data_IF_482164112611
#
_entry.id   IF_482164112611
#
_cell.length_a   1.000
_cell.length_b   1.000
_cell.length_c   1.000
_cell.angle_alpha   90.00
_cell.angle_beta   90.00
_cell.angle_gamma   90.00
#
_symmetry.space_group_name_H-M   'P 1'
#
loop_
_entity.id
_entity.type
_entity.pdbx_description
1 polymer ?
#
# COMPACT_ATOMS: atom_id res chain seq x y z
N UNK A 1 19.12 -11.94 16.07
CA UNK A 1 19.71 -10.86 15.41
C UNK A 1 17.90 -9.86 15.25
N UNK A 2 18.18 -8.87 15.63
CA UNK A 2 16.69 -7.78 15.96
C UNK A 2 16.22 -7.66 14.83
N UNK A 3 14.92 -8.16 14.40
CA UNK A 3 13.56 -7.81 13.27
C UNK A 3 13.66 -6.52 13.32
N UNK A 4 14.43 -5.44 13.74
CA UNK A 4 14.04 -4.17 14.20
C UNK A 4 14.67 -3.48 12.51
N UNK A 5 15.58 -4.42 11.83
CA UNK A 5 16.29 -3.82 10.82
C UNK A 5 15.13 -3.51 9.52
N UNK A 6 14.02 -3.75 9.56
CA UNK A 6 13.10 -4.04 8.46
C UNK A 6 12.16 -2.93 8.53
N UNK A 7 11.96 -2.31 9.37
CA UNK A 7 10.89 -1.27 9.61
C UNK A 7 11.60 0.08 8.97
N UNK A 8 10.50 1.06 8.39
CA UNK A 8 10.86 1.83 8.03
C UNK A 8 10.42 2.85 9.49
N UNK A 9 11.74 3.74 9.69
CA UNK A 9 11.45 4.86 10.93
C UNK A 9 10.25 5.72 10.38
N UNK A 10 9.49 5.82 9.79
CA UNK A 10 8.32 6.63 9.30
C UNK A 10 6.71 5.66 9.49
N UNK A 11 6.92 4.33 8.88
CA UNK A 11 5.60 3.48 9.76
C UNK A 11 5.68 3.07 11.00
N UNK A 12 6.34 3.68 11.61
CA UNK A 12 6.78 3.69 13.25
C UNK A 12 5.90 4.78 13.88
N UNK A 13 6.10 5.73 12.58
CA UNK A 13 5.72 7.35 13.72
C UNK A 13 3.77 7.56 13.41
N UNK A 14 3.14 6.80 12.62
CA UNK A 14 1.92 6.84 12.62
C UNK A 14 0.71 5.40 12.48
N UNK A 15 1.20 5.01 13.76
CA UNK A 15 -0.09 4.24 14.07
C UNK A 15 -0.63 5.13 15.43
N UNK A 16 -1.84 6.43 14.58
CA UNK A 16 -2.17 6.85 15.67
C UNK A 16 -3.41 5.54 16.36
N UNK A 17 -3.35 5.69 17.61
CA UNK A 17 -4.15 4.77 18.15
C UNK A 17 -5.52 4.80 17.53
N UNK A 18 -6.30 3.59 16.57
CA UNK A 18 -7.51 3.50 15.98
C UNK A 18 -8.05 3.13 17.02
N UNK A 19 -9.01 3.36 17.67
CA UNK A 19 -9.54 3.39 18.97
C UNK A 19 -10.77 2.08 18.38
N UNK A 20 -9.94 0.97 18.40
CA UNK A 20 -11.19 -0.03 17.94
C UNK A 20 -12.59 -0.04 18.68
N UNK A 21 -13.48 -0.09 17.92
CA UNK A 21 -14.72 -0.57 18.89
C UNK A 21 -15.01 -1.52 20.24
N UNK A 22 -13.95 -2.38 20.05
CA UNK A 22 -13.39 -3.05 21.33
C UNK A 22 -13.50 -2.49 22.58
N UNK A 23 -12.77 -1.41 22.46
CA UNK A 23 -12.16 -0.57 23.45
C UNK A 23 -13.30 0.43 23.86
N UNK A 24 -14.52 0.60 23.41
CA UNK A 24 -15.63 1.07 24.09
C UNK A 24 -15.71 0.58 25.46
N UNK A 25 -15.68 1.21 26.89
CA UNK A 25 -15.91 0.68 28.11
C UNK A 25 -17.44 0.02 28.35
N UNK A 26 -17.35 -0.91 28.28
CA UNK A 26 -18.40 -2.22 28.25
C UNK A 26 -18.77 -3.33 27.81
N UNK A 27 -17.76 -3.25 26.57
CA UNK A 27 -17.98 -4.42 25.38
C UNK A 27 -17.07 -4.52 24.84
N UNK A 28 -16.01 -5.36 25.74
CA UNK A 28 -14.48 -5.70 25.40
C UNK A 28 -14.07 -6.61 24.19
N UNK A 29 -14.57 -7.32 23.80
CA UNK A 29 -14.42 -8.40 22.46
C UNK A 29 -15.46 -9.28 21.68
N UNK A 30 -15.58 -9.32 20.76
CA UNK A 30 -16.35 -10.03 20.24
C UNK A 30 -16.35 -11.49 20.48
N UNK A 31 -17.74 -12.22 20.58
CA UNK A 31 -17.45 -13.81 21.37
C UNK A 31 -16.78 -14.70 20.50
N UNK A 32 -16.90 -14.08 19.05
CA UNK A 32 -16.02 -15.33 17.99
C UNK A 32 -14.19 -14.88 18.38
N UNK A 33 -14.06 -13.74 18.72
CA UNK A 33 -12.90 -13.62 18.81
C UNK A 33 -11.93 -14.24 19.81
N UNK A 34 -12.97 -14.18 21.29
CA UNK A 34 -12.77 -14.80 22.20
C UNK A 34 -12.75 -16.15 22.22
N UNK A 35 -13.77 -16.86 21.12
CA UNK A 35 -13.33 -18.35 21.04
C UNK A 35 -12.10 -18.41 20.34
N UNK A 36 -11.44 -17.38 18.96
CA UNK A 36 -10.73 -17.59 18.32
C UNK A 36 -9.57 -17.29 19.24
N UNK A 37 -9.31 -16.32 20.11
CA UNK A 37 -7.74 -16.83 21.05
C UNK A 37 -7.93 -17.67 21.85
N UNK A 38 -8.82 -18.03 22.16
CA UNK A 38 -8.76 -19.41 23.47
C UNK A 38 -8.45 -20.68 22.27
N UNK A 39 -8.80 -20.64 20.97
CA UNK A 39 -8.82 -22.38 20.50
C UNK A 39 -7.07 -22.11 19.97
N UNK A 40 -7.00 -20.56 19.54
CA UNK A 40 -5.43 -20.44 19.30
C UNK A 40 -4.69 -20.95 20.10
N UNK A 41 -4.69 -20.93 21.70
CA UNK A 41 -3.69 -20.75 22.75
C UNK A 41 -3.92 -22.54 23.71
N UNK A 42 -4.70 -22.89 23.01
CA UNK A 42 -5.26 -24.84 23.37
C UNK A 42 -4.67 -25.39 22.58
N UNK A 43 -5.15 -24.90 21.04
CA UNK A 43 -4.72 -25.88 19.99
C UNK A 43 -3.61 -25.64 18.94
N UNK A 44 -3.08 -24.65 19.30
CA UNK A 44 -1.99 -23.99 17.60
C UNK A 44 -0.65 -24.10 18.73
N UNK A 45 0.66 -24.05 17.52
CA UNK A 45 1.63 -23.66 17.83
C UNK A 45 2.08 -22.31 17.52
N UNK A 46 2.29 -21.40 18.31
CA UNK A 46 2.45 -20.06 18.50
C UNK A 46 4.16 -19.98 17.28
N UNK A 47 4.45 -21.05 17.18
CA UNK A 47 5.83 -21.06 16.86
C UNK A 47 5.82 -21.29 14.99
N UNK A 48 4.53 -21.96 14.50
CA UNK A 48 4.25 -22.20 12.77
C UNK A 48 4.13 -20.77 12.91
N UNK A 49 4.45 -20.63 11.45
CA UNK A 49 4.57 -19.52 10.96
C UNK A 49 3.63 -18.39 10.52
N UNK A 50 2.26 -19.21 10.49
CA UNK A 50 1.18 -18.80 10.22
C UNK A 50 0.62 -19.21 10.85
N UNK A 51 0.48 -19.38 12.41
CA UNK A 51 -0.04 -19.35 13.34
C UNK A 51 0.63 -18.16 14.20
N UNK A 52 2.02 -17.89 14.14
CA UNK A 52 2.56 -16.31 14.32
C UNK A 52 2.43 -15.67 14.02
N UNK A 53 1.99 -15.21 11.99
CA UNK A 53 1.31 -14.33 11.38
C UNK A 53 0.17 -13.79 12.06
N UNK A 54 -0.86 -14.62 12.12
CA UNK A 54 -1.87 -14.61 12.50
C UNK A 54 -1.96 -13.78 14.10
N UNK A 55 -0.87 -14.41 14.72
CA UNK A 55 -1.21 -13.70 16.50
C UNK A 55 -0.63 -12.23 16.14
N UNK A 56 0.64 -12.27 15.46
CA UNK A 56 1.26 -10.89 14.95
C UNK A 56 0.10 -9.53 14.50
N UNK A 57 -0.57 -9.90 13.53
CA UNK A 57 -1.95 -9.59 12.81
C UNK A 57 -3.14 -9.15 14.18
N UNK A 58 -2.98 -10.49 14.98
CA UNK A 58 -3.87 -9.87 16.32
C UNK A 58 -3.77 -8.59 16.71
N UNK A 59 -2.49 -8.93 17.03
CA UNK A 59 -1.53 -7.85 18.52
C UNK A 59 -1.25 -6.42 18.13
N UNK A 60 -0.74 -6.47 16.55
CA UNK A 60 -0.77 -5.13 16.06
C UNK A 60 -2.40 -4.30 15.97
N UNK A 61 -3.08 -4.95 15.51
CA UNK A 61 -4.83 -4.60 15.18
C UNK A 61 -5.57 -4.46 17.00
N UNK A 62 -5.00 -4.48 18.18
CA UNK A 62 -5.04 -4.55 19.83
C UNK A 62 -5.76 -5.80 19.36
N UNK A 63 -6.58 -6.18 18.97
CA UNK A 63 -7.05 -7.15 18.79
C UNK A 63 -7.04 -9.15 19.82
N UNK A 64 -5.67 -9.18 19.59
CA UNK A 64 -5.12 -10.24 20.94
C UNK A 64 -5.30 -9.38 22.47
N UNK A 65 -5.74 -10.26 23.20
CA UNK A 65 -5.93 -9.56 24.42
C UNK A 65 -4.61 -9.84 25.36
N UNK A 66 -4.26 -8.99 26.84
CA UNK A 66 -3.40 -8.92 27.48
C UNK A 66 -3.44 -10.75 27.98
N UNK A 67 -2.60 -11.59 28.73
CA UNK A 67 -3.01 -12.68 29.28
C UNK A 67 -3.88 -12.79 29.83
N UNK A 68 -4.49 -12.21 31.19
CA UNK A 68 -5.12 -12.13 32.42
C UNK A 68 -6.68 -11.56 31.57
N UNK A 69 -6.80 -11.28 30.93
CA UNK A 69 -8.09 -10.96 30.34
C UNK A 69 -8.29 -12.51 29.46
N UNK A 70 -7.29 -13.64 28.48
CA UNK A 70 -7.76 -14.80 28.11
C UNK A 70 -7.63 -15.79 29.04
N UNK A 71 -6.82 -15.40 30.32
CA UNK A 71 -7.19 -16.37 31.47
C UNK A 71 -8.27 -16.12 32.33
N UNK A 72 -9.16 -15.22 32.12
CA UNK A 72 -10.46 -14.81 32.49
C UNK A 72 -11.79 -15.67 31.64
N UNK A 73 -11.33 -15.15 30.82
CA UNK A 73 -12.12 -16.17 29.35
C UNK A 73 -12.34 -17.86 29.24
N UNK A 74 -11.22 -18.20 29.88
CA UNK A 74 -10.62 -19.91 29.93
C UNK A 74 -11.27 -20.24 31.06
N UNK A 75 -11.36 -19.60 32.49
CA UNK A 75 -12.28 -19.68 34.03
C UNK A 75 -13.68 -19.59 33.30
N UNK A 76 -13.96 -18.69 32.51
CA UNK A 76 -15.56 -18.72 32.02
C UNK A 76 -15.84 -19.82 31.11
N UNK A 77 -15.53 -20.29 30.02
CA UNK A 77 -15.45 -21.03 29.79
C UNK A 77 -15.64 -22.71 30.06
N UNK A 78 -14.31 -23.00 31.20
CA UNK A 78 -14.65 -23.91 32.25
C UNK A 78 -15.75 -24.19 32.95
N UNK A 79 -16.10 -23.05 33.75
CA UNK A 79 -17.12 -23.00 34.93
C UNK A 79 -18.86 -23.27 33.67
N UNK A 80 -18.63 -22.10 32.59
CA UNK A 80 -20.06 -22.36 31.65
C UNK A 80 -20.25 -22.85 31.06
N UNK A 81 -19.09 -23.48 29.56
CA UNK A 81 -18.97 -24.61 29.12
C UNK A 81 -18.98 -23.84 27.73
N UNK A 82 -18.63 -22.16 27.70
CA UNK A 82 -18.42 -21.15 26.51
C UNK A 82 -18.26 -20.05 27.37
N UNK A 83 -17.15 -19.46 26.70
CA UNK A 83 -16.66 -18.35 26.96
C UNK A 83 -17.59 -17.15 26.01
N UNK A 84 -18.41 -17.11 26.54
CA UNK A 84 -19.86 -16.85 26.19
C UNK A 84 -20.61 -15.78 27.34
N UNK A 85 -20.36 -14.35 27.18
CA UNK A 85 -21.26 -13.94 28.19
C UNK A 85 -23.02 -13.57 27.38
N UNK A 86 -23.66 -13.77 28.76
CA UNK A 86 -25.75 -14.06 28.02
C UNK A 86 -26.07 -13.35 26.98
N UNK A 87 -26.10 -13.57 26.24
CA UNK A 87 -26.62 -12.81 25.06
C UNK A 87 -27.95 -12.07 25.45
N UNK A 88 -27.31 -10.53 25.50
CA UNK A 88 -28.64 -9.46 25.34
C UNK A 88 -29.41 -10.10 23.64
N UNK A 89 -30.72 -10.53 24.35
CA UNK A 89 -31.39 -11.06 22.86
C UNK A 89 -31.55 -9.91 22.20
N UNK A 90 -31.09 -9.93 20.90
CA UNK A 90 -31.02 -8.88 19.61
C UNK A 90 -30.51 -9.32 18.72
N UNK A 91 -29.76 -10.32 18.16
CA UNK A 91 -29.17 -10.76 17.02
C UNK A 91 -29.81 -11.74 16.62
N UNK A 92 -30.46 -12.63 15.92
CA UNK A 92 -31.56 -13.77 15.40
C UNK A 92 -30.16 -14.57 14.19
N UNK A 93 -29.24 -13.11 13.89
CA UNK A 93 -28.54 -13.47 12.65
C UNK A 93 -27.25 -13.33 13.18
N UNK A 94 -26.68 -14.08 14.06
CA UNK A 94 -24.97 -14.17 14.42
C UNK A 94 -24.47 -15.38 12.77
N UNK A 95 -23.30 -15.11 12.58
CA UNK A 95 -22.83 -15.70 11.51
C UNK A 95 -22.84 -16.87 12.13
N UNK A 96 -23.44 -17.95 10.75
CA UNK A 96 -23.43 -19.41 10.81
C UNK A 96 -22.27 -19.93 10.80
N UNK A 97 -20.99 -18.92 11.04
CA UNK A 97 -19.47 -19.98 11.13
C UNK A 97 -19.21 -20.31 11.76
N UNK A 98 -19.03 -21.18 12.22
CA UNK A 98 -18.47 -21.84 13.74
C UNK A 98 -17.12 -21.23 13.96
N UNK A 99 -17.19 -21.12 15.99
CA UNK A 99 -15.86 -20.78 15.90
C UNK A 99 -14.52 -21.48 15.06
N UNK A 100 -14.48 -22.55 14.71
CA UNK A 100 -13.66 -23.39 14.05
C UNK A 100 -13.39 -22.79 12.47
N UNK A 101 -14.47 -22.63 11.82
CA UNK A 101 -14.46 -21.67 10.50
C UNK A 101 -13.89 -20.20 10.43
N UNK A 102 -14.03 -19.96 11.68
CA UNK A 102 -13.64 -18.60 11.47
C UNK A 102 -12.57 -18.84 11.61
N UNK A 103 -11.61 -19.60 12.60
CA UNK A 103 -9.90 -19.44 12.52
C UNK A 103 -9.48 -20.33 11.37
N UNK A 104 -10.44 -20.98 10.51
CA UNK A 104 -9.84 -21.85 9.76
C UNK A 104 -10.11 -20.82 8.27
N UNK A 105 -11.23 -19.66 8.36
CA UNK A 105 -11.21 -18.41 7.71
C UNK A 105 -9.82 -17.36 7.71
N UNK A 106 -9.39 -17.40 9.03
CA UNK A 106 -8.17 -16.42 9.13
C UNK A 106 -6.75 -16.71 8.69
N UNK A 107 -6.99 -18.10 9.37
CA UNK A 107 -5.72 -18.53 8.66
C UNK A 107 -5.35 -18.93 6.81
N UNK A 108 -6.65 -19.10 6.39
CA UNK A 108 -6.59 -19.04 5.01
C UNK A 108 -5.97 -17.12 4.04
N UNK A 109 -6.71 -16.20 4.94
CA UNK A 109 -6.82 -15.06 4.70
C UNK A 109 -5.51 -14.59 4.89
N UNK A 110 -4.46 -14.82 6.38
CA UNK A 110 -3.47 -14.20 6.32
C UNK A 110 -2.05 -15.18 5.28
N UNK A 111 -2.77 -16.59 4.36
CA UNK A 111 -1.70 -17.20 3.61
C UNK A 111 -2.12 -16.64 2.25
N UNK A 112 -3.51 -16.27 2.50
CA UNK A 112 -4.19 -15.47 0.72
C UNK A 112 -5.18 -14.54 0.57
N UNK A 113 -4.37 -13.37 1.36
CA UNK A 113 -5.29 -12.10 1.51
C UNK A 113 -6.17 -11.71 0.29
N UNK A 114 -5.59 -12.13 -0.68
CA UNK A 114 -6.64 -11.93 -2.25
C UNK A 114 -7.67 -12.72 -2.44
N UNK A 115 -7.43 -13.78 -1.40
CA UNK A 115 -8.70 -15.17 -1.79
C UNK A 115 -10.28 -14.14 -2.20
N UNK A 116 -10.68 -15.33 -2.82
CA UNK A 116 -12.14 -15.14 -3.28
C UNK A 116 -13.37 -16.07 -2.89
N UNK A 117 -14.06 -15.55 -2.46
CA UNK A 117 -15.11 -16.09 -1.28
C UNK A 117 -15.41 -17.39 -1.59
N UNK A 118 -15.35 -17.58 -3.28
CA UNK A 118 -15.34 -19.21 -3.40
C UNK A 118 -14.30 -20.40 -3.12
N UNK A 119 -13.02 -19.62 -3.21
CA UNK A 119 -11.60 -20.35 -2.61
C UNK A 119 -11.81 -20.43 -1.10
N UNK A 120 -12.38 -19.73 -0.32
CA UNK A 120 -12.80 -20.05 1.25
C UNK A 120 -13.47 -20.72 1.43
N UNK A 121 -14.78 -20.48 0.33
CA UNK A 121 -15.72 -21.68 0.61
C UNK A 121 -15.05 -23.53 0.22
N UNK A 122 -14.30 -23.22 -0.96
CA UNK A 122 -13.69 -24.74 -1.30
C UNK A 122 -12.47 -25.00 0.23
N UNK A 123 -11.77 -24.33 0.52
CA UNK A 123 -10.94 -24.68 1.53
C UNK A 123 -11.57 -25.08 2.97
N UNK A 124 -12.82 -24.17 3.37
CA UNK A 124 -13.55 -24.27 4.71
C UNK A 124 -14.52 -25.71 4.13
N UNK A 125 -14.53 -25.95 3.04
CA UNK A 125 -15.40 -27.31 2.45
C UNK A 125 -14.74 -28.56 2.63
N UNK A 126 -13.27 -28.78 2.58
CA UNK A 126 -12.06 -29.32 2.63
C UNK A 126 -11.45 -29.74 4.06
N UNK A 127 -11.45 -28.62 4.53
CA UNK A 127 -11.27 -28.88 6.15
C UNK A 127 -12.51 -29.64 7.07
N UNK A 128 -13.38 -29.58 6.58
CA UNK A 128 -15.06 -30.34 6.82
C UNK A 128 -14.97 -31.48 6.35
N UNK A 129 -14.30 -32.07 5.77
CA UNK A 129 -14.77 -33.45 4.78
C UNK A 129 -15.43 -33.86 5.85
N UNK A 130 -16.52 -34.80 5.84
CA UNK A 130 -17.22 -35.71 6.82
C UNK A 130 -17.79 -34.92 7.76
N UNK A 131 -18.06 -33.68 7.51
CA UNK A 131 -19.24 -32.98 8.61
C UNK A 131 -20.31 -32.78 7.90
N UNK A 132 -21.59 -33.77 8.29
CA UNK A 132 -22.68 -33.84 7.44
C UNK A 132 -23.60 -32.59 7.10
N UNK A 133 -23.25 -31.65 8.21
CA UNK A 133 -23.86 -30.48 8.67
C UNK A 133 -23.06 -28.84 7.94
N UNK A 134 -21.65 -29.59 7.03
CA UNK A 134 -21.08 -28.34 6.35
C UNK A 134 -22.22 -28.09 5.23
N UNK A 135 -22.47 -26.51 5.33
CA UNK A 135 -23.33 -25.87 3.78
C UNK A 135 -21.90 -24.46 3.36
N UNK A 136 -22.07 -24.53 1.95
CA UNK A 136 -21.61 -23.61 1.15
C UNK A 136 -21.59 -22.34 2.63
N UNK A 137 -21.10 -21.08 3.00
CA UNK A 137 -21.34 -20.13 3.15
C UNK A 137 -21.65 -18.93 1.88
N UNK A 138 -22.44 -17.95 1.92
CA UNK A 138 -22.37 -16.77 0.76
C UNK A 138 -21.64 -15.81 0.95
N UNK A 139 -20.80 -15.11 0.16
CA UNK A 139 -20.39 -14.29 0.08
C UNK A 139 -20.19 -12.88 1.23
N UNK A 140 -21.39 -12.93 1.22
CA UNK A 140 -21.87 -11.49 2.42
C UNK A 140 -22.09 -12.41 4.07
N UNK A 141 -21.87 -13.32 4.04
CA UNK A 141 -21.59 -14.62 5.66
C UNK A 141 -20.14 -14.52 5.61
N UNK A 142 -19.37 -14.65 4.57
CA UNK A 142 -17.66 -14.85 4.85
C UNK A 142 -17.48 -13.06 5.46
N UNK A 143 -18.24 -12.26 4.31
CA UNK A 143 -17.62 -10.75 4.63
C UNK A 143 -17.88 -10.61 6.38
N UNK A 144 -19.41 -10.79 6.38
CA UNK A 144 -19.80 -10.50 8.05
C UNK A 144 -18.71 -11.10 8.66
N UNK A 145 -18.44 -12.81 8.84
CA UNK A 145 -17.26 -12.98 9.44
C UNK A 145 -16.22 -12.57 9.32
N UNK A 146 -15.57 -12.07 8.06
CA UNK A 146 -14.41 -10.97 8.98
C UNK A 146 -14.17 -10.02 9.26
N UNK A 147 -15.63 -9.11 9.41
CA UNK A 147 -15.74 -8.57 10.00
C UNK A 147 -16.06 -8.65 11.49
N UNK A 148 -16.46 -9.29 11.63
CA UNK A 148 -16.38 -9.93 13.06
C UNK A 148 -15.66 -10.37 13.74
N UNK A 149 -14.52 -11.26 13.49
CA UNK A 149 -12.58 -10.94 13.31
C UNK A 149 -11.77 -9.45 13.17
N UNK A 150 -12.32 -8.56 12.70
CA UNK A 150 -11.91 -7.60 12.67
C UNK A 150 -10.78 -7.25 11.41
N UNK A 151 -10.92 -8.08 10.24
CA UNK A 151 -10.80 -8.05 9.29
C UNK A 151 -11.86 -6.88 8.61
N UNK A 152 -10.93 -5.72 7.56
CA UNK A 152 -11.73 -4.72 6.43
C UNK A 152 -10.98 -4.99 5.10
N UNK A 153 -12.04 -4.88 4.49
CA UNK A 153 -11.27 -4.96 2.85
C UNK A 153 -10.49 -3.70 2.16
N UNK A 154 -9.03 -3.96 1.52
CA UNK A 154 -8.33 -3.12 1.58
C UNK A 154 -7.86 -2.87 0.40
N UNK A 155 -7.34 -2.08 -0.15
CA UNK A 155 -6.66 -1.92 -1.72
C UNK A 155 -5.68 -2.86 -1.80
N UNK A 156 -5.57 -3.60 -2.50
CA UNK A 156 -4.12 -5.44 -2.37
C UNK A 156 -3.19 -4.94 -3.18
N UNK A 157 -2.37 -4.64 -2.91
CA UNK A 157 -0.92 -4.69 -3.57
C UNK A 157 -0.37 -5.91 -3.95
N UNK A 158 0.82 -6.24 -4.78
CA UNK A 158 1.83 -7.31 -4.87
C UNK A 158 2.82 -6.85 -4.72
N UNK A 159 3.95 -7.25 -3.60
CA UNK A 159 5.07 -7.07 -3.93
C UNK A 159 5.89 -8.04 -4.50
N UNK A 160 7.01 -7.82 -5.36
CA UNK A 160 7.49 -9.06 -6.12
C UNK A 160 8.34 -9.85 -4.97
N UNK A 161 8.48 -10.99 -5.06
CA UNK A 161 9.11 -11.90 -4.08
C UNK A 161 10.24 -11.80 -4.02
N UNK A 162 11.23 -10.98 -5.08
CA UNK A 162 12.86 -10.88 -5.10
C UNK A 162 12.47 -9.78 -3.74
N UNK A 163 11.91 -8.88 -3.66
CA UNK A 163 11.88 -7.66 -2.54
C UNK A 163 12.07 -8.48 -1.13
N UNK A 164 12.30 -9.77 -0.87
CA UNK A 164 12.43 -9.94 0.35
C UNK A 164 13.69 -11.03 -0.07
N UNK A 165 14.61 -10.92 -0.65
CA UNK A 165 15.88 -11.56 -0.51
C UNK A 165 16.84 -10.77 -0.16
N UNK A 166 17.71 -11.29 0.91
CA UNK A 166 18.68 -10.75 1.47
C UNK A 166 19.11 -9.56 1.17
N UNK A 167 19.93 -9.64 -0.58
CA UNK A 167 20.92 -8.97 -0.69
C UNK A 167 19.41 -7.62 -0.67
N UNK A 168 17.83 -7.43 -1.41
CA UNK A 168 17.60 -6.57 -1.59
C UNK A 168 17.20 -6.11 -0.32
N UNK A 169 16.60 -7.02 0.83
CA UNK A 169 16.49 -6.28 1.97
C UNK A 169 17.83 -5.18 2.69
N UNK A 170 19.25 -5.88 2.12
CA UNK A 170 19.80 -4.87 2.72
C UNK A 170 20.62 -3.84 1.85
N UNK A 171 20.08 -3.99 0.70
CA UNK A 171 20.13 -2.75 -0.18
C UNK A 171 19.11 -1.84 0.35
N UNK A 172 17.84 -2.10 0.79
CA UNK A 172 16.69 -0.97 1.33
C UNK A 172 16.89 -0.75 2.67
N UNK A 173 17.78 -1.40 3.75
CA UNK A 173 18.04 -1.24 4.56
C UNK A 173 19.21 -0.05 4.34
N UNK A 174 20.47 -0.14 3.73
CA UNK A 174 20.98 0.73 3.79
C UNK A 174 20.83 2.44 2.98
N UNK A 175 19.57 1.89 2.23
CA UNK A 175 18.91 3.28 1.35
C UNK A 175 18.44 4.01 2.70
N UNK A 176 17.42 3.27 3.90
CA UNK A 176 17.06 4.19 4.80
C UNK A 176 17.68 4.48 6.23
N UNK A 177 18.75 3.82 6.18
CA UNK A 177 19.56 3.99 7.18
C UNK A 177 21.38 4.16 7.29
N UNK A 178 21.80 4.51 5.79
CA UNK A 178 22.62 4.97 5.88
C UNK A 178 22.95 6.66 5.75
N UNK A 179 23.37 7.46 5.96
CA UNK A 179 23.98 8.64 5.39
C UNK A 179 24.15 8.68 3.75
N UNK A 180 24.20 9.80 3.17
CA UNK A 180 24.28 10.16 1.73
C UNK A 180 26.14 10.12 2.07
N UNK A 181 26.82 9.58 0.96
CA UNK A 181 26.57 8.94 -0.59
C UNK A 181 25.91 7.32 -0.36
N UNK A 182 26.28 7.12 0.68
CA UNK A 182 25.59 5.44 0.72
C UNK A 182 24.24 5.16 0.97
N UNK A 183 23.06 6.13 0.89
CA UNK A 183 21.26 6.04 1.39
C UNK A 183 21.19 7.61 1.57
N UNK A 184 19.95 7.82 2.18
CA UNK A 184 19.24 9.10 2.92
C UNK A 184 18.99 9.23 3.85
N UNK A 185 19.36 9.09 4.88
CA UNK A 185 18.92 9.15 6.54
C UNK A 185 19.50 10.54 6.64
N UNK A 186 20.59 10.97 6.27
CA UNK A 186 20.57 12.26 6.76
C UNK A 186 19.90 13.93 5.52
N UNK A 187 19.42 12.98 4.76
CA UNK A 187 19.23 13.97 3.47
C UNK A 187 17.56 14.77 3.78
N UNK A 188 17.15 16.17 4.04
CA UNK A 188 16.49 16.63 4.20
C UNK A 188 15.62 16.59 3.08
N UNK A 189 14.26 16.10 3.19
CA UNK A 189 13.24 15.92 2.07
C UNK A 189 13.61 17.45 0.93
N UNK A 190 13.64 18.11 1.11
CA UNK A 190 13.52 19.70 0.21
C UNK A 190 14.86 19.69 -0.27
N UNK A 191 16.23 18.53 -0.16
CA UNK A 191 16.87 18.73 -1.01
C UNK A 191 16.87 17.22 -1.87
N UNK A 192 15.66 16.71 -2.21
CA UNK A 192 15.35 15.59 -2.23
C UNK A 192 14.29 15.91 -4.13
N UNK A 193 15.30 15.02 -5.27
CA UNK A 193 14.39 15.19 -6.61
C UNK A 193 14.14 13.60 -6.54
N UNK A 194 13.17 13.28 -6.42
CA UNK A 194 12.47 12.41 -7.04
C UNK A 194 11.76 12.57 -8.30
N UNK A 195 12.07 11.21 -9.33
CA UNK A 195 11.67 11.45 -10.79
C UNK A 195 11.65 9.56 -10.85
N UNK A 196 9.99 9.48 -11.60
CA UNK A 196 10.19 8.22 -12.38
C UNK A 196 9.27 8.35 -12.98
N UNK A 197 8.69 7.30 -14.05
CA UNK A 197 7.78 7.47 -14.97
C UNK A 197 6.67 6.56 -14.83
N UNK A 198 5.46 6.75 -15.74
CA UNK A 198 4.08 5.63 -15.41
C UNK A 198 3.63 5.82 -17.08
N UNK A 199 2.97 4.89 -17.37
CA UNK A 199 2.39 4.98 -18.92
C UNK A 199 1.05 5.15 -18.30
N UNK A 200 0.15 5.97 -19.27
CA UNK A 200 -1.66 6.37 -19.84
C UNK A 200 -2.15 6.08 -20.69
N UNK A 201 -2.99 5.32 -20.96
CA UNK A 201 -3.63 5.00 -22.09
C UNK A 201 -4.88 6.08 -22.11
N UNK A 202 -5.59 6.20 -22.75
CA UNK A 202 -6.58 7.34 -22.80
C UNK A 202 -7.83 6.66 -22.48
N UNK A 203 -7.61 5.41 -22.80
CA UNK A 203 -8.53 4.21 -21.96
C UNK A 203 -8.43 3.77 -20.25
N UNK A 204 -7.39 4.13 -19.80
CA UNK A 204 -6.76 3.64 -18.32
C UNK A 204 -7.22 4.55 -17.81
N UNK A 205 -8.07 5.40 -18.25
CA UNK A 205 -9.19 6.56 -17.16
C UNK A 205 -10.15 6.09 -16.83
N UNK A 206 -10.74 5.16 -17.65
CA UNK A 206 -11.85 4.28 -17.83
C UNK A 206 -12.53 3.72 -16.37
N UNK A 207 -13.31 4.38 -15.58
CA UNK A 207 -14.05 3.65 -14.37
C UNK A 207 -14.47 2.03 -14.38
N UNK A 208 -13.59 1.38 -13.34
CA UNK A 208 -13.59 -0.16 -13.55
C UNK A 208 -15.38 -0.70 -12.87
N UNK A 209 -16.09 0.68 -12.10
CA UNK A 209 -17.20 0.53 -11.55
C UNK A 209 -18.16 1.35 -11.75
N UNK A 210 -19.36 1.52 -12.08
CA UNK A 210 -20.47 1.99 -12.45
C UNK A 210 -21.68 1.86 -11.68
N UNK A 211 -22.80 2.70 -11.69
CA UNK A 211 -24.20 2.54 -11.06
C UNK A 211 -24.93 2.00 -12.19
N UNK A 212 -26.01 0.97 -11.95
CA UNK A 212 -27.34 1.26 -12.75
C UNK A 212 -28.59 0.95 -12.24
N UNK A 213 -29.30 0.76 -12.59
CA UNK A 213 -30.83 0.17 -11.65
C UNK A 213 -30.60 -1.32 -11.32
N UNK A 214 -31.27 -1.88 -9.91
CA UNK A 214 -31.13 -2.65 -10.02
C UNK A 214 -31.69 -4.06 -10.70
N UNK A 215 -31.06 -5.00 -11.18
CA UNK A 215 -31.21 -5.92 -12.74
C UNK A 215 -30.63 -5.55 -13.85
N UNK A 216 -30.01 -4.03 -13.85
CA UNK A 216 -29.52 -3.64 -15.33
C UNK A 216 -27.85 -3.65 -15.32
N UNK A 217 -27.36 -4.32 -16.13
CA UNK A 217 -25.62 -4.44 -16.55
C UNK A 217 -25.69 -2.56 -16.25
N UNK A 218 -24.44 -1.96 -15.76
CA UNK A 218 -23.84 -0.85 -16.64
C UNK A 218 -23.34 -1.22 -17.80
N UNK A 219 -23.53 -0.93 -18.72
CA UNK A 219 -22.93 -1.13 -20.22
C UNK A 219 -22.22 0.87 -20.81
N UNK A 220 -21.45 0.84 -21.05
CA UNK A 220 -20.54 1.95 -21.28
C UNK A 220 -20.00 1.67 -22.37
N UNK A 221 -20.48 2.42 -23.85
CA UNK A 221 -19.64 2.53 -24.92
C UNK A 221 -18.15 3.18 -25.22
N UNK A 222 -17.24 2.34 -25.29
CA UNK A 222 -16.18 2.98 -25.41
C UNK A 222 -15.77 1.92 -26.55
N UNK A 223 -13.95 2.73 -26.97
CA UNK A 223 -13.57 1.89 -28.17
C UNK A 223 -12.85 0.01 -26.95
N UNK A 224 -13.26 -0.39 -28.01
CA UNK A 224 -12.12 -1.74 -27.78
C UNK A 224 -11.09 -1.96 -27.00
N UNK A 225 -10.01 -1.28 -28.46
CA UNK A 225 -9.20 -1.51 -28.12
C UNK A 225 -8.56 -0.20 -27.30
N UNK A 226 -7.36 -0.72 -26.59
CA UNK A 226 -6.46 0.31 -25.55
C UNK A 226 -5.70 1.41 -26.89
N UNK A 227 -6.30 2.53 -26.74
CA UNK A 227 -5.62 3.11 -27.83
C UNK A 227 -4.12 3.55 -27.08
N UNK A 228 -3.35 4.63 -27.56
CA UNK A 228 -2.29 5.19 -27.70
C UNK A 228 -1.74 5.13 -25.96
N UNK A 229 -0.85 4.65 -26.13
CA UNK A 229 0.34 4.46 -24.45
C UNK A 229 1.22 6.15 -24.96
N UNK A 230 0.49 7.26 -23.66
CA UNK A 230 1.50 8.40 -23.62
C UNK A 230 2.51 7.67 -22.10
N UNK A 231 3.48 7.82 -22.76
CA UNK A 231 4.41 8.09 -21.15
C UNK A 231 4.49 9.25 -20.55
N UNK A 232 4.26 9.34 -19.48
CA UNK A 232 4.73 10.89 -18.44
C UNK A 232 6.21 10.50 -17.45
N UNK A 233 7.19 11.18 -17.93
CA UNK A 233 8.14 11.46 -17.13
C UNK A 233 8.00 12.69 -15.89
N UNK A 234 8.27 12.44 -15.01
CA UNK A 234 7.88 13.46 -13.59
C UNK A 234 9.41 13.59 -13.00
N UNK A 235 9.68 14.44 -12.63
CA UNK A 235 10.40 14.77 -11.44
C UNK A 235 9.92 15.70 -10.71
N UNK A 236 9.84 15.67 -9.28
CA UNK A 236 9.42 16.07 -8.13
C UNK A 236 10.25 16.53 -7.15
N UNK A 237 10.42 18.33 -6.52
CA UNK A 237 10.97 18.16 -4.98
C UNK A 237 10.49 18.33 -4.24
N UNK A 238 11.31 17.80 -3.17
CA UNK A 238 10.26 17.56 -1.51
C UNK A 238 10.39 19.22 -0.76
N UNK A 239 11.18 20.11 -1.86
CA UNK A 239 10.61 21.37 -0.97
C UNK A 239 9.20 22.32 -1.51
N UNK A 240 8.72 22.27 0.20
CA UNK A 240 8.02 23.20 -0.42
C UNK A 240 7.82 24.83 -0.81
N UNK A 241 6.47 25.38 -2.04
CA UNK A 241 6.94 26.70 -2.68
C UNK A 241 7.01 27.32 -1.16
N UNK A 242 8.02 28.57 -1.42
CA UNK A 242 8.00 29.50 -0.85
C UNK A 242 7.60 30.88 -1.54
N UNK A 243 6.83 31.67 -0.47
CA UNK A 243 5.79 32.56 -0.87
C UNK A 243 5.13 32.66 -2.40
N UNK A 244 4.47 31.43 -2.21
CA UNK A 244 3.09 31.66 -2.88
C UNK A 244 3.83 30.30 -4.05
N UNK A 245 5.39 30.34 -4.33
CA UNK A 245 5.81 29.54 -5.82
C UNK A 245 5.11 28.15 -5.53
N UNK A 246 4.81 27.76 -6.66
CA UNK A 246 4.44 26.37 -6.53
C UNK A 246 5.49 25.21 -6.15
N UNK A 247 5.65 23.88 -5.73
CA UNK A 247 6.55 23.52 -5.11
C UNK A 247 7.13 22.79 -6.80
N UNK A 248 8.61 22.58 -7.18
CA UNK A 248 9.43 22.44 -7.99
C UNK A 248 8.59 20.95 -9.28
N UNK A 249 8.41 21.06 -10.34
CA UNK A 249 7.91 19.84 -11.03
C UNK A 249 8.36 19.70 -12.43
N UNK A 250 9.08 18.83 -12.73
CA UNK A 250 9.53 18.70 -14.45
C UNK A 250 8.60 18.07 -14.76
N UNK A 251 8.22 18.21 -16.12
CA UNK A 251 7.41 16.93 -16.87
C UNK A 251 8.20 16.89 -18.37
N UNK A 252 7.96 15.41 -18.51
CA UNK A 252 7.72 15.42 -20.37
C UNK A 252 6.46 14.27 -20.40
N UNK A 253 6.39 14.16 -21.73
CA UNK A 253 5.39 13.49 -21.97
C UNK A 253 5.84 13.18 -23.58
N UNK A 254 5.24 11.89 -23.77
CA UNK A 254 5.65 11.54 -24.78
C UNK A 254 4.32 10.00 -26.05
N UNK A 255 4.47 9.86 -26.86
CA UNK A 255 3.55 9.06 -27.52
C UNK A 255 4.46 8.03 -27.80
N UNK A 256 4.23 6.65 -27.25
CA UNK A 256 4.74 5.17 -27.12
C UNK A 256 6.15 4.68 -26.67
N UNK A 257 6.57 3.68 -27.25
CA UNK A 257 8.19 3.30 -26.53
C UNK A 257 8.47 3.65 -25.34
N UNK A 258 9.79 3.20 -24.53
CA UNK A 258 10.08 3.16 -23.35
C UNK A 258 11.02 4.83 -23.05
N UNK A 259 11.47 4.89 -21.82
CA UNK A 259 12.25 5.53 -21.72
C UNK A 259 13.89 5.43 -22.12
N UNK A 260 14.07 6.00 -23.64
CA UNK A 260 15.67 6.21 -23.70
C UNK A 260 16.22 6.60 -22.79
N UNK A 261 17.97 6.33 -23.14
CA UNK A 261 18.72 6.95 -22.66
C UNK A 261 19.00 9.12 -22.91
N UNK A 262 18.80 9.01 -24.24
CA UNK A 262 18.64 10.23 -24.80
C UNK A 262 17.56 11.04 -23.96
N UNK A 263 16.35 10.67 -24.07
CA UNK A 263 15.30 10.96 -23.44
C UNK A 263 15.53 11.48 -21.86
N UNK A 264 16.19 10.79 -21.33
CA UNK A 264 16.52 10.59 -19.81
C UNK A 264 18.22 11.97 -19.75
N UNK A 265 18.77 11.68 -20.79
CA UNK A 265 19.66 13.09 -20.79
C UNK A 265 19.29 14.22 -20.56
N UNK A 266 18.09 14.40 -21.92
CA UNK A 266 17.36 15.64 -22.21
C UNK A 266 16.49 16.50 -20.94
N UNK A 267 16.09 15.23 -20.29
CA UNK A 267 14.90 15.27 -19.46
C UNK A 267 16.10 16.00 -17.73
N UNK A 268 17.35 15.33 -17.51
CA UNK A 268 17.80 15.42 -16.71
C UNK A 268 18.63 16.69 -16.79
N UNK A 269 18.24 17.28 -17.92
CA UNK A 269 19.80 18.41 -18.51
C UNK A 269 18.67 19.73 -18.20
N UNK A 270 17.10 19.74 -18.13
CA UNK A 270 16.41 20.45 -18.61
C UNK A 270 16.51 20.77 -16.57
N UNK A 271 15.80 19.67 -15.92
CA UNK A 271 15.96 19.74 -14.76
C UNK A 271 17.85 20.41 -13.93
N UNK A 272 18.56 20.28 -14.66
CA UNK A 272 20.17 20.72 -14.02
C UNK A 272 20.18 22.25 -14.98
N UNK A 273 19.72 22.57 -15.77
CA UNK A 273 19.08 23.63 -16.24
C UNK A 273 18.97 24.84 -15.18
N UNK A 274 17.57 24.65 -14.58
CA UNK A 274 16.64 24.98 -13.51
C UNK A 274 17.66 24.82 -12.27
N UNK A 275 17.97 24.06 -11.80
CA UNK A 275 18.42 24.18 -10.62
C UNK A 275 19.43 24.40 -10.54
N UNK A 276 21.04 24.52 -11.43
CA UNK A 276 21.89 25.11 -11.59
C UNK A 276 23.10 24.14 -11.28
N UNK A 277 24.65 24.82 -10.97
CA UNK A 277 25.40 24.16 -10.01
C UNK A 277 24.96 23.79 -8.65
N UNK A 278 25.74 22.79 -8.22
CA UNK A 278 25.65 22.43 -6.65
C UNK A 278 26.63 23.41 -5.90
N UNK A 279 26.23 24.74 -4.54
CA UNK A 279 26.56 25.25 -3.92
C UNK A 279 26.42 24.44 -2.52
N UNK A 280 27.01 24.88 -0.92
CA UNK A 280 26.88 24.65 -0.18
C UNK A 280 25.56 24.61 0.76
N UNK A 281 25.11 25.68 -0.22
CA UNK A 281 23.73 25.73 0.37
C UNK A 281 22.47 25.39 -0.24
N UNK A 282 23.07 24.63 -1.69
CA UNK A 282 22.17 24.27 -2.66
C UNK A 282 22.82 23.04 -3.85
N UNK A 283 22.45 21.68 -2.72
CA UNK A 283 22.75 21.14 -3.00
C UNK A 283 21.67 19.74 -3.14
N UNK A 284 21.16 18.62 -4.42
CA UNK A 284 20.28 18.36 -4.47
C UNK A 284 20.95 16.77 -4.61
N UNK A 285 20.05 15.69 -4.16
CA UNK A 285 20.22 14.17 -4.03
C UNK A 285 19.02 13.84 -5.06
N UNK A 286 19.53 13.25 -6.43
CA UNK A 286 18.19 12.78 -7.16
C UNK A 286 18.25 11.10 -7.05
N UNK A 287 16.85 10.75 -6.50
CA UNK A 287 16.47 9.29 -6.01
C UNK A 287 15.43 8.73 -7.52
N UNK A 288 16.20 7.82 -7.39
CA UNK A 288 15.14 7.15 -9.34
C UNK A 288 15.41 5.18 -8.77
N UNK A 289 14.13 5.24 -9.10
CA UNK A 289 14.33 3.69 -9.57
C UNK A 289 15.90 2.69 -10.24
N UNK A 290 15.81 1.37 -10.49
CA UNK A 290 17.09 1.02 -10.60
C UNK A 290 16.86 0.45 -12.19
N UNK A 291 16.11 1.30 -13.26
CA UNK A 291 16.08 1.30 -14.28
C UNK A 291 17.06 1.25 -15.02
N UNK A 292 17.16 0.94 -16.31
CA UNK A 292 18.81 0.99 -17.07
C UNK A 292 18.76 2.08 -17.56
N UNK A 293 17.78 2.81 -18.31
CA UNK A 293 18.12 4.56 -18.62
C UNK A 293 18.17 5.03 -17.24
N UNK A 294 17.86 5.08 -16.16
CA UNK A 294 18.24 5.67 -14.87
C UNK A 294 19.92 5.46 -14.56
N UNK A 295 19.82 4.21 -14.44
CA UNK A 295 21.31 3.74 -14.41
C UNK A 295 22.69 3.90 -15.34
N UNK A 296 22.27 4.88 -16.08
CA UNK A 296 23.30 4.92 -17.91
C UNK A 296 24.27 5.84 -16.97
N UNK A 297 25.41 5.80 -17.47
CA UNK A 297 26.96 6.41 -17.08
C UNK A 297 26.59 7.83 -17.22
N UNK A 298 25.99 7.91 -18.19
CA UNK A 298 26.24 9.36 -18.83
C UNK A 298 25.29 10.14 -17.94
N UNK A 299 23.79 9.85 -17.81
CA UNK A 299 22.97 10.20 -16.90
C UNK A 299 24.05 10.81 -15.56
N UNK A 300 24.53 9.75 -14.64
CA UNK A 300 24.75 9.71 -13.66
C UNK A 300 26.37 10.47 -13.91
N UNK A 301 26.97 10.92 -14.39
CA UNK A 301 27.97 11.70 -14.94
C UNK A 301 27.16 13.16 -15.52
N UNK A 302 26.14 13.43 -15.81
CA UNK A 302 25.78 14.90 -15.79
C UNK A 302 25.29 15.39 -14.47
N UNK A 303 24.61 14.34 -13.97
CA UNK A 303 24.18 15.10 -12.63
C UNK A 303 25.43 15.25 -11.49
N UNK A 304 26.67 14.54 -12.01
CA UNK A 304 27.76 15.11 -10.66
C UNK A 304 28.56 16.01 -11.49
N UNK A 305 28.49 15.98 -12.72
CA UNK A 305 29.14 17.28 -13.28
C UNK A 305 28.63 18.56 -12.95
N UNK A 306 27.16 18.73 -12.55
CA UNK A 306 26.17 19.88 -12.22
C UNK A 306 26.58 19.96 -10.46
N UNK A 307 27.49 18.84 -9.87
CA UNK A 307 28.09 19.02 -8.14
C UNK A 307 26.37 18.46 -7.70
N UNK A 308 26.01 17.49 -7.89
CA UNK A 308 24.53 16.84 -7.66
C UNK A 308 24.25 15.22 -7.23
N UNK A 309 23.46 15.00 -6.29
CA UNK A 309 24.20 13.71 -6.14
C UNK A 309 23.23 12.61 -6.43
N UNK A 310 23.59 10.97 -6.44
CA UNK A 310 22.35 10.36 -6.86
C UNK A 310 22.30 9.03 -5.75
N UNK A 311 21.45 8.67 -5.69
CA UNK A 311 20.85 7.32 -4.76
C UNK A 311 19.58 6.94 -4.82
N UNK A 312 19.92 5.59 -5.53
CA UNK A 312 18.63 4.55 -6.11
C UNK A 312 18.27 3.96 -4.75
N UNK A 313 16.86 3.98 -5.46
CA UNK A 313 15.78 3.14 -4.59
C UNK A 313 16.12 1.91 -4.65
N UNK A 314 16.15 0.45 -2.94
CA UNK A 314 15.78 -0.83 -3.56
C UNK A 314 15.21 -1.40 -4.26
N UNK A 315 15.58 -2.18 -5.27
CA UNK A 315 14.71 -3.05 -6.07
C UNK A 315 13.98 -3.24 -5.25
N UNK A 316 12.71 -3.49 -6.34
CA UNK A 316 10.96 -4.17 -5.82
C UNK A 316 10.88 -3.34 -4.74
N UNK A 317 10.83 -2.07 -4.57
CA UNK A 317 10.32 -1.22 -3.34
C UNK A 317 9.87 0.30 -3.91
N UNK A 318 9.30 0.17 -4.96
CA UNK A 318 8.41 1.16 -5.13
C UNK A 318 8.04 2.07 -4.21
N UNK A 319 7.21 1.70 -3.09
CA UNK A 319 6.55 2.18 -2.38
C UNK A 319 7.52 3.08 -1.39
N UNK A 320 8.53 3.01 -1.81
CA UNK A 320 10.03 4.05 -1.03
C UNK A 320 10.28 5.44 -1.63
N UNK A 321 9.79 5.44 -2.72
CA UNK A 321 9.81 6.57 -4.00
C UNK A 321 7.88 7.25 -3.85
N UNK A 322 8.55 8.62 -3.31
CA UNK A 322 7.24 9.98 -3.09
C UNK A 322 6.57 9.92 -4.77
N UNK A 323 7.20 9.80 -5.31
CA UNK A 323 6.77 9.81 -6.77
C UNK A 323 5.81 8.96 -7.19
N UNK A 324 5.91 7.63 -6.69
CA UNK A 324 4.33 6.86 -6.81
C UNK A 324 3.19 6.86 -6.33
N UNK A 325 3.41 7.32 -4.83
CA UNK A 325 2.29 8.09 -4.47
C UNK A 325 1.38 9.29 -5.44
N UNK A 326 2.56 10.45 -5.63
CA UNK A 326 2.39 11.21 -6.60
C UNK A 326 1.38 10.88 -8.11
N UNK A 327 2.20 9.49 -8.38
CA UNK A 327 1.12 9.26 -9.72
C UNK A 327 -0.03 8.45 -9.49
N UNK A 328 -0.28 8.29 -7.93
CA UNK A 328 -1.66 7.40 -8.13
C UNK A 328 -2.50 8.84 -7.43
N UNK A 329 -2.04 9.87 -7.03
CA UNK A 329 -2.94 11.26 -7.03
C UNK A 329 -3.07 11.62 -8.40
N UNK A 330 -2.23 11.89 -8.98
CA UNK A 330 -2.21 12.17 -10.57
C UNK A 330 -3.12 11.36 -11.37
N UNK A 331 -2.91 10.01 -11.23
CA UNK A 331 -4.12 9.08 -12.11
C UNK A 331 -5.90 9.51 -11.27
N UNK A 332 -5.85 10.04 -10.19
CA UNK A 332 -6.86 10.04 -9.42
C UNK A 332 -7.40 11.28 -9.71
N UNK A 333 -7.25 12.79 -10.34
CA UNK A 333 -7.00 13.35 -10.81
C UNK A 333 -7.61 13.63 -12.39
N UNK A 334 -6.88 12.77 -12.82
CA UNK A 334 -7.09 12.53 -14.19
C UNK A 334 -8.18 11.87 -14.59
N UNK A 335 -8.70 10.67 -13.81
CA UNK A 335 -10.16 9.88 -13.54
C UNK A 335 -11.12 11.04 -13.27
N UNK A 336 -10.91 11.47 -12.27
CA UNK A 336 -12.16 12.43 -12.24
C UNK A 336 -12.58 13.40 -12.97
N UNK A 337 -11.63 14.05 -14.47
CA UNK A 337 -12.29 14.93 -15.61
C UNK A 337 -12.37 13.59 -16.87
N UNK A 338 -12.62 12.35 -16.72
CA UNK A 338 -13.07 11.53 -17.85
C UNK A 338 -13.87 12.17 -18.48
N UNK A 339 -14.58 12.60 -18.30
CA UNK A 339 -15.77 13.42 -19.13
C UNK A 339 -15.08 14.41 -20.32
N UNK A 340 -14.05 15.33 -19.96
CA UNK A 340 -13.15 16.05 -20.76
C UNK A 340 -12.24 15.46 -21.95
N UNK A 341 -11.88 14.39 -21.46
CA UNK A 341 -11.23 13.38 -22.43
C UNK A 341 -11.76 12.74 -23.39
N UNK A 342 -11.36 13.35 -24.84
CA UNK A 342 -11.72 12.83 -26.10
C UNK A 342 -10.71 12.36 -26.89
N UNK A 343 -9.23 13.04 -27.11
CA UNK A 343 -8.78 12.37 -27.80
C UNK A 343 -7.54 12.38 -26.66
N UNK A 344 -6.45 11.83 -27.63
CA UNK A 344 -4.76 12.60 -26.75
C UNK A 344 -4.36 13.87 -26.42
N UNK A 345 -4.96 15.15 -27.53
CA UNK A 345 -4.82 16.17 -26.77
C UNK A 345 -5.21 16.20 -25.62
N UNK A 346 -6.49 16.46 -25.23
CA UNK A 346 -6.93 16.19 -24.00
C UNK A 346 -6.47 15.54 -23.07
N UNK A 347 -6.30 14.57 -22.97
CA UNK A 347 -5.33 13.25 -21.88
C UNK A 347 -4.10 14.35 -21.61
N UNK A 348 -3.29 14.83 -22.69
CA UNK A 348 -2.30 15.24 -22.37
C UNK A 348 -2.42 17.02 -21.64
N UNK A 349 -3.25 18.09 -21.74
CA UNK A 349 -3.51 18.81 -21.25
C UNK A 349 -4.13 18.56 -19.81
N UNK A 350 -5.19 17.63 -19.70
CA UNK A 350 -5.21 17.06 -18.39
C UNK A 350 -3.98 16.34 -17.31
N UNK A 351 -3.36 15.90 -18.00
CA UNK A 351 -2.23 15.21 -17.08
C UNK A 351 -1.70 16.82 -16.98
N UNK A 352 -0.92 17.47 -17.77
CA UNK A 352 -0.71 19.28 -17.18
C UNK A 352 -1.00 19.52 -16.14
N UNK A 353 -2.56 19.96 -16.48
CA UNK A 353 -3.64 20.06 -15.53
C UNK A 353 -3.56 20.21 -14.08
N UNK A 354 -3.48 18.44 -14.48
CA UNK A 354 -3.91 17.77 -12.69
C UNK A 354 -2.47 17.85 -12.15
N UNK A 355 -1.09 17.67 -12.58
CA UNK A 355 -0.02 17.93 -11.99
C UNK A 355 0.59 19.30 -11.55
N UNK A 356 0.13 20.49 -12.19
CA UNK A 356 -0.01 21.57 -11.83
C UNK A 356 -0.88 22.23 -10.95
N UNK A 357 -2.08 21.14 -10.41
CA UNK A 357 -3.10 21.59 -9.39
C UNK A 357 -2.58 21.02 -7.68
N UNK A 358 -1.22 20.20 -8.49
CA UNK A 358 -0.57 19.62 -6.73
C UNK A 358 0.01 20.63 -6.12
N UNK A 359 -0.42 21.23 -5.05
CA UNK A 359 -0.01 22.37 -4.50
C UNK A 359 1.87 22.50 -3.94
N UNK A 360 1.51 21.28 -3.10
CA UNK A 360 2.53 20.76 -2.45
C UNK A 360 3.01 19.46 -2.59
N UNK A 361 4.31 18.91 -2.65
CA UNK A 361 5.15 16.92 -2.48
C UNK A 361 5.23 16.86 -1.16
N UNK A 362 5.61 17.87 -0.14
CA UNK A 362 6.20 17.23 0.90
C UNK A 362 5.29 16.84 1.82
N UNK A 363 4.22 16.50 2.10
CA UNK A 363 3.43 15.33 2.52
C UNK A 363 3.14 14.59 1.66
N UNK A 364 3.87 14.04 0.71
CA UNK A 364 4.50 12.55 -0.08
C UNK A 364 5.54 12.41 0.24
N UNK A 365 6.61 13.33 -0.15
CA UNK A 365 7.69 12.97 0.64
C UNK A 365 7.97 11.90 2.73
N UNK A 366 7.04 13.11 2.98
CA UNK A 366 6.63 12.58 4.52
C UNK A 366 6.37 11.38 4.94
N UNK A 367 5.29 10.78 3.97
CA UNK A 367 4.83 9.87 3.97
C UNK A 367 5.58 8.55 3.54
N UNK A 368 6.17 8.61 2.84
CA UNK A 368 7.64 7.75 2.90
C UNK A 368 8.31 7.56 3.04
N UNK A 369 8.65 8.53 4.49
CA UNK A 369 9.68 8.58 5.65
C UNK A 369 10.75 9.43 5.70
N UNK A 370 10.90 10.75 4.77
CA UNK A 370 11.94 11.47 5.03
C UNK A 370 10.95 12.47 5.63
N UNK A 371 12.40 13.03 6.96
CA UNK A 371 12.08 14.01 7.54
C UNK A 371 12.68 15.39 7.19
N UNK A 372 12.13 16.29 7.80
CA UNK A 372 13.21 17.74 7.62
C UNK A 372 14.31 18.11 8.23
#
# INVERSE_FOLDING_TARGET
>A
MNNNILARPALQTRVEPVRHPSHCIGNPYSQDLRALVLFIRENLNEDDPIVGNMIGTLRDNRLYPHPDTQRRWELLEQNQGHARPCRRSGNRYGSRLTGQDLILLAMYRCAYPKAIAAEINTFLYRANIGNPYFSFYSPSQISKAEESIGMTRKKGSTTAYQAYFPVNLRKRWRYWNLPYPLGMADVNRSRIIDLDECGLFVQSSNRPHGKAYKGMRVRELGPYQKGEKWNVLLAVCGEDGQNGNAARRWVDIWLEGGTTVTRMLDFVTAILEDIGHATNDHFYVFTMDNLNSHRNVAVVALIHIFGHGVVYRAPYWAVDGAIEFIFNTLLTLVRGRLYEIRNSNDLIATIYESIQSIDSFSNYFTNVGFIL
#
